data_IF_432586033864
#
_entry.id   IF_432586033864
#
_cell.length_a   1.000
_cell.length_b   1.000
_cell.length_c   1.000
_cell.angle_alpha   90.00
_cell.angle_beta   90.00
_cell.angle_gamma   90.00
#
_symmetry.space_group_name_H-M   'P 1'
#
loop_
_entity.id
_entity.type
_entity.pdbx_description
1 polymer ?
#
# COMPACT_ATOMS: atom_id res chain seq x y z
N UNK A 1 -3.63 29.43 18.05
CA UNK A 1 -3.83 29.65 16.90
C UNK A 1 -4.27 28.40 16.41
N UNK A 2 -5.54 28.60 15.77
CA UNK A 2 -6.52 27.14 15.39
C UNK A 2 -5.91 27.31 14.46
N UNK A 3 -4.66 25.95 14.34
CA UNK A 3 -4.27 25.18 12.98
C UNK A 3 -5.63 24.80 12.19
N UNK A 4 -5.52 25.30 10.83
CA UNK A 4 -6.59 24.42 9.86
C UNK A 4 -7.09 23.12 9.89
N UNK A 5 -7.87 22.96 10.98
CA UNK A 5 -8.27 21.44 10.85
C UNK A 5 -9.51 20.89 10.29
N UNK A 6 -9.39 21.63 8.30
CA UNK A 6 -9.95 21.09 7.42
C UNK A 6 -8.99 19.80 7.19
N UNK A 7 -9.92 18.40 6.60
CA UNK A 7 -9.46 17.75 6.03
C UNK A 7 -8.79 17.74 4.45
N UNK A 8 -7.45 17.44 3.96
CA UNK A 8 -7.13 17.22 2.29
C UNK A 8 -8.16 16.51 2.04
N UNK A 9 -8.45 15.32 2.23
CA UNK A 9 -9.51 14.37 1.70
C UNK A 9 -10.05 13.95 2.72
N UNK A 10 -11.86 14.01 1.97
CA UNK A 10 -12.95 14.10 2.88
C UNK A 10 -13.90 13.25 2.05
N UNK A 11 -14.72 11.71 2.09
CA UNK A 11 -15.46 11.05 1.62
C UNK A 11 -16.60 11.12 2.32
N UNK A 12 -17.78 11.55 1.59
CA UNK A 12 -18.88 11.91 2.43
C UNK A 12 -19.79 10.78 1.85
N UNK A 13 -20.46 9.74 2.85
CA UNK A 13 -22.00 8.95 2.32
C UNK A 13 -21.43 8.22 1.14
N UNK A 14 -20.19 7.61 0.46
CA UNK A 14 -19.99 7.29 -0.53
C UNK A 14 -20.55 5.78 -0.42
N UNK A 15 -21.19 5.74 -1.66
CA UNK A 15 -21.76 4.51 -2.18
C UNK A 15 -21.92 3.96 -3.06
N UNK A 16 -21.17 3.07 -3.12
CA UNK A 16 -21.33 2.26 -4.77
C UNK A 16 -22.05 0.50 -4.38
N UNK A 17 -22.22 0.52 -5.85
CA UNK A 17 -23.34 -0.38 -6.07
C UNK A 17 -22.75 -1.06 -7.61
N UNK A 18 -22.66 -2.52 -7.63
CA UNK A 18 -22.42 -2.96 -8.66
C UNK A 18 -23.67 -4.24 -8.76
N UNK A 19 -23.31 -4.69 -10.16
CA UNK A 19 -24.86 -6.03 -9.96
C UNK A 19 -24.81 -6.65 -9.07
N UNK A 20 -25.59 -7.03 -8.32
CA UNK A 20 -25.66 -7.63 -7.31
C UNK A 20 -25.11 -7.47 -5.87
N UNK A 21 -24.14 -6.78 -6.24
CA UNK A 21 -23.26 -6.71 -5.03
C UNK A 21 -23.11 -5.00 -4.37
N UNK A 22 -23.23 -4.88 -2.96
CA UNK A 22 -23.08 -3.15 -2.80
C UNK A 22 -21.46 -3.26 -1.99
N UNK A 23 -20.63 -2.94 -3.07
CA UNK A 23 -19.36 -2.96 -2.22
C UNK A 23 -18.88 -1.81 -1.29
N UNK A 24 -19.13 -0.36 -1.64
CA UNK A 24 -19.41 0.15 -0.37
C UNK A 24 -20.90 0.92 -0.40
N UNK A 25 -21.55 1.10 1.08
CA UNK A 25 -22.69 1.94 1.11
C UNK A 25 -22.18 2.83 2.73
N UNK A 26 -22.36 3.92 2.60
CA UNK A 26 -22.62 5.08 2.95
C UNK A 26 -21.37 5.11 3.68
N UNK A 27 -20.20 5.41 3.40
CA UNK A 27 -18.50 5.43 3.95
C UNK A 27 -18.49 6.83 4.14
N UNK A 28 -18.31 7.06 5.32
CA UNK A 28 -17.56 8.67 5.36
C UNK A 28 -16.05 8.52 6.22
N UNK A 29 -15.38 9.11 5.55
CA UNK A 29 -14.07 9.26 5.82
C UNK A 29 -13.16 10.23 5.81
N UNK A 30 -12.40 10.61 6.29
CA UNK A 30 -11.31 12.19 6.84
C UNK A 30 -9.87 11.78 6.88
N UNK A 31 -9.00 12.67 5.96
CA UNK A 31 -7.41 12.45 6.07
C UNK A 31 -7.11 13.63 6.41
N UNK A 32 -6.21 13.75 7.16
CA UNK A 32 -5.76 15.22 7.75
C UNK A 32 -4.15 15.03 7.00
N UNK A 33 -3.53 16.82 6.68
CA UNK A 33 -2.02 16.75 6.49
C UNK A 33 -1.52 16.36 7.77
N UNK A 34 -0.17 15.80 7.12
CA UNK A 34 0.76 14.67 8.22
C UNK A 34 0.15 13.51 9.15
N UNK A 35 -0.84 12.94 8.64
CA UNK A 35 -1.82 12.05 8.93
C UNK A 35 -0.98 10.79 8.09
N UNK A 36 -1.12 9.41 8.83
CA UNK A 36 -1.23 7.98 8.61
C UNK A 36 -2.49 7.54 9.10
N UNK A 37 -3.39 7.37 7.86
CA UNK A 37 -4.59 6.67 7.92
C UNK A 37 -4.63 5.25 7.53
N UNK A 38 -4.68 4.42 8.22
CA UNK A 38 -4.94 3.19 8.57
C UNK A 38 -6.19 2.19 7.57
N UNK A 39 -6.58 2.10 6.67
CA UNK A 39 -7.40 1.45 6.19
C UNK A 39 -7.84 0.21 6.70
N UNK A 40 -8.59 -0.41 7.46
CA UNK A 40 -8.32 -2.11 7.65
C UNK A 40 -9.66 -2.80 7.24
N UNK A 41 -9.57 -4.25 6.94
CA UNK A 41 -10.60 -5.03 6.13
C UNK A 41 -10.26 -6.17 6.22
N UNK A 42 -11.39 -7.44 5.97
CA UNK A 42 -11.06 -8.33 5.20
C UNK A 42 -10.76 -8.40 3.81
N UNK A 43 -10.33 -9.14 2.74
CA UNK A 43 -10.72 -9.40 1.49
C UNK A 43 -11.83 -9.12 0.97
N UNK A 44 -12.62 -8.80 0.47
CA UNK A 44 -13.92 -8.49 0.02
C UNK A 44 -14.55 -7.28 0.81
N UNK A 45 -14.04 -6.59 1.63
CA UNK A 45 -14.63 -5.63 2.77
C UNK A 45 -14.95 -4.00 1.94
N UNK A 46 -14.53 -4.13 0.47
CA UNK A 46 -14.52 -2.66 -0.26
C UNK A 46 -13.63 -1.71 -0.15
N UNK A 47 -12.16 -1.54 0.24
CA UNK A 47 -11.44 -0.76 0.43
C UNK A 47 -11.00 -0.83 -0.79
N UNK A 48 -10.37 -1.85 -1.54
CA UNK A 48 -9.92 -1.42 -3.07
C UNK A 48 -11.14 -0.91 -3.68
N UNK A 49 -12.19 -0.75 -3.59
CA UNK A 49 -13.57 0.05 -3.92
C UNK A 49 -13.29 1.25 -3.79
N UNK A 50 -13.52 1.54 -2.66
CA UNK A 50 -13.50 3.02 -1.91
C UNK A 50 -11.84 3.77 -2.53
N UNK A 51 -10.90 2.91 -2.50
CA UNK A 51 -9.71 3.80 -3.36
C UNK A 51 -9.82 4.02 -4.54
N UNK A 52 -10.11 3.01 -5.22
CA UNK A 52 -10.81 3.62 -7.05
C UNK A 52 -11.58 4.65 -7.08
N UNK A 53 -12.73 5.11 -6.28
CA UNK A 53 -13.55 5.82 -6.35
C UNK A 53 -12.48 7.19 -5.75
N UNK A 54 -11.88 7.50 -4.84
CA UNK A 54 -10.95 8.61 -4.21
C UNK A 54 -9.55 8.44 -5.94
N UNK A 55 -9.47 7.65 -6.31
CA UNK A 55 -8.11 7.85 -7.75
C UNK A 55 -9.56 8.01 -8.35
N UNK A 56 -10.43 7.82 -9.03
CA UNK A 56 -11.03 8.22 -10.17
C UNK A 56 -11.41 6.95 -11.54
N UNK A 57 -11.02 5.79 -10.83
CA UNK A 57 -11.65 4.57 -11.58
C UNK A 57 -12.85 3.96 -11.65
N UNK A 58 -13.57 4.37 -10.59
CA UNK A 58 -15.53 3.76 -10.68
C UNK A 58 -15.29 5.38 -9.94
N UNK A 59 -16.85 5.76 -10.45
CA UNK A 59 -17.54 7.00 -10.26
C UNK A 59 -18.48 6.33 -8.94
N UNK A 60 -18.41 6.89 -7.31
CA UNK A 60 -19.63 6.31 -6.51
C UNK A 60 -20.92 6.51 -7.14
N UNK A 61 -21.76 5.98 -6.48
CA UNK A 61 -23.29 5.57 -6.86
C UNK A 61 -23.97 6.64 -6.23
N UNK A 62 -23.43 6.95 -4.80
CA UNK A 62 -23.79 8.13 -4.08
C UNK A 62 -23.10 9.13 -3.30
N UNK A 63 -22.80 9.58 -3.14
CA UNK A 63 -22.36 10.68 -2.05
C UNK A 63 -20.89 11.64 -2.85
N UNK A 64 -20.40 12.85 -2.01
CA UNK A 64 -19.07 13.08 -2.42
C UNK A 64 -18.08 13.22 -2.27
N UNK A 65 -17.03 13.73 -2.56
CA UNK A 65 -15.75 13.82 -1.97
C UNK A 65 -15.23 15.50 -2.53
N UNK A 66 -14.88 15.35 -1.50
CA UNK A 66 -14.00 16.76 -1.02
C UNK A 66 -12.44 16.68 -1.10
N UNK A 67 -11.66 17.69 -1.35
CA UNK A 67 -10.19 17.80 -1.75
C UNK A 67 -10.23 18.89 -1.10
N UNK A 68 -9.05 19.44 -0.12
CA UNK A 68 -8.97 20.94 0.43
C UNK A 68 -10.48 21.25 0.94
N UNK A 69 -11.48 20.58 1.15
CA UNK A 69 -12.66 21.07 1.63
C UNK A 69 -13.68 21.64 0.49
N UNK A 70 -13.13 21.06 -0.55
CA UNK A 70 -13.71 21.76 -2.19
C UNK A 70 -14.83 20.75 -2.77
N UNK A 71 -15.73 20.37 -2.83
CA UNK A 71 -15.82 19.39 -3.63
C UNK A 71 -15.95 18.93 -5.07
N UNK A 72 -14.96 17.57 -4.88
CA UNK A 72 -14.50 17.32 -6.37
C UNK A 72 -15.77 15.98 -6.89
N UNK A 73 -15.68 16.34 -8.63
CA UNK A 73 -16.13 15.24 -9.05
C UNK A 73 -14.67 14.41 -9.96
N UNK A 74 -14.34 13.49 -9.88
CA UNK A 74 -13.13 12.81 -10.30
C UNK A 74 -13.67 11.43 -11.42
N UNK A 75 -13.34 12.09 -12.50
CA UNK A 75 -13.83 10.98 -13.71
C UNK A 75 -12.84 10.62 -14.17
N UNK A 76 -11.85 10.53 -13.44
CA UNK A 76 -10.44 10.13 -14.12
C UNK A 76 -9.46 9.85 -13.16
N UNK A 77 -8.06 8.71 -13.24
CA UNK A 77 -7.01 9.08 -12.50
C UNK A 77 -6.49 10.03 -12.98
N UNK A 78 -6.51 11.10 -14.11
CA UNK A 78 -5.95 11.83 -14.39
C UNK A 78 -6.19 13.32 -13.64
N UNK A 79 -7.29 13.33 -13.23
CA UNK A 79 -7.52 14.40 -12.39
C UNK A 79 -7.96 14.05 -11.25
N UNK A 80 -7.54 13.35 -10.46
CA UNK A 80 -7.02 12.88 -8.83
C UNK A 80 -5.69 13.28 -9.06
N UNK A 81 -5.17 12.63 -9.94
CA UNK A 81 -3.64 13.52 -9.76
C UNK A 81 -3.48 14.64 -10.20
N UNK A 82 -4.10 15.34 -10.89
CA UNK A 82 -4.16 17.04 -10.91
C UNK A 82 -4.46 17.60 -9.55
N UNK A 83 -5.28 16.97 -8.73
CA UNK A 83 -5.87 17.75 -7.15
C UNK A 83 -4.64 16.80 -6.22
N UNK A 84 -3.77 16.08 -6.83
CA UNK A 84 -2.61 15.52 -6.01
C UNK A 84 -2.50 14.87 -5.03
N UNK A 85 -3.47 13.67 -5.68
CA UNK A 85 -3.92 12.02 -5.08
C UNK A 85 -2.99 11.44 -6.00
N UNK A 86 -1.77 10.84 -5.52
CA UNK A 86 -1.52 9.50 -5.57
C UNK A 86 -1.44 8.21 -5.27
N UNK A 87 -1.28 7.26 -6.13
CA UNK A 87 -2.35 5.67 -5.97
C UNK A 87 -0.55 5.16 -6.15
N UNK A 88 -0.10 4.21 -4.80
CA UNK A 88 0.60 3.15 -5.58
C UNK A 88 0.28 1.94 -4.87
N UNK A 89 0.05 1.09 -6.44
CA UNK A 89 -0.81 -0.19 -6.40
C UNK A 89 -0.38 -1.38 -6.05
N UNK A 90 -0.94 -2.30 -5.48
CA UNK A 90 -0.56 -3.59 -5.16
C UNK A 90 0.12 -4.57 -6.21
N UNK A 91 -0.25 -4.49 -6.91
CA UNK A 91 0.82 -4.82 -8.52
C UNK A 91 1.67 -3.51 -9.11
N UNK A 92 2.70 -3.45 -9.01
CA UNK A 92 3.63 -2.39 -9.76
C UNK A 92 3.20 -2.05 -10.69
N UNK A 93 2.61 -0.73 -11.43
CA UNK A 93 2.63 0.02 -12.88
C UNK A 93 4.12 0.20 -13.40
N UNK A 94 4.93 -0.43 -13.47
CA UNK A 94 6.02 -0.09 -13.91
C UNK A 94 6.20 -0.88 -15.26
N UNK A 95 6.57 -0.68 -15.78
CA UNK A 95 7.36 -1.13 -17.53
C UNK A 95 8.74 -2.03 -17.28
N UNK A 96 8.86 -3.04 -17.20
CA UNK A 96 10.26 -3.80 -16.84
C UNK A 96 11.55 -3.72 -17.69
N UNK A 97 11.02 -3.12 -18.92
CA UNK A 97 11.90 -2.67 -19.68
C UNK A 97 12.47 -1.37 -20.37
N UNK A 98 11.90 -0.53 -19.25
CA UNK A 98 12.14 1.01 -19.21
C UNK A 98 12.78 1.52 -18.02
N UNK A 99 13.78 2.73 -18.35
CA UNK A 99 14.31 3.15 -17.65
C UNK A 99 13.31 3.83 -15.99
N UNK A 100 13.94 3.53 -15.16
CA UNK A 100 13.25 4.86 -13.96
C UNK A 100 12.69 5.62 -14.44
N UNK A 101 13.50 6.33 -14.92
CA UNK A 101 13.37 8.00 -15.65
C UNK A 101 12.21 8.10 -16.82
N UNK A 102 12.34 6.60 -17.40
CA UNK A 102 11.09 6.71 -18.57
C UNK A 102 9.69 6.45 -18.10
N UNK A 103 9.92 4.94 -17.19
CA UNK A 103 8.57 4.85 -16.01
C UNK A 103 8.05 5.89 -15.27
N UNK A 104 8.66 7.19 -14.68
CA UNK A 104 8.17 8.30 -14.07
C UNK A 104 7.38 9.27 -15.07
N UNK A 105 8.33 9.32 -16.29
CA UNK A 105 8.23 10.47 -16.85
C UNK A 105 6.55 10.06 -17.45
N UNK A 106 6.81 8.91 -18.35
CA UNK A 106 5.56 8.45 -19.10
C UNK A 106 3.98 8.57 -18.39
N UNK A 107 3.89 9.41 -19.54
CA UNK A 107 2.45 10.30 -19.34
C UNK A 107 2.12 12.01 -18.42
N UNK A 108 3.39 12.41 -18.18
CA UNK A 108 3.48 13.26 -17.48
C UNK A 108 5.34 13.89 -18.45
N UNK A 109 4.79 14.32 -19.43
CA UNK A 109 6.19 13.87 -20.35
C UNK A 109 6.78 15.34 -19.99
N UNK A 110 8.19 15.94 -20.15
CA UNK A 110 8.57 17.05 -19.91
C UNK A 110 9.49 17.12 -21.51
N UNK A 111 8.70 18.09 -21.88
CA UNK A 111 9.49 18.27 -23.49
C UNK A 111 10.08 19.66 -23.59
N UNK A 112 11.64 20.04 -24.00
CA UNK A 112 12.20 20.60 -24.44
C UNK A 112 13.13 20.90 -25.98
N UNK A 113 12.55 21.99 -26.74
CA UNK A 113 12.47 21.84 -28.03
C UNK A 113 12.20 21.20 -28.97
N UNK A 114 10.84 20.64 -28.45
CA UNK A 114 10.41 19.27 -29.41
C UNK A 114 10.60 17.76 -28.93
N UNK A 115 11.89 18.00 -28.04
CA UNK A 115 12.08 16.47 -27.65
C UNK A 115 12.02 16.15 -25.93
N UNK A 116 12.01 15.41 -25.66
CA UNK A 116 11.59 14.86 -24.38
C UNK A 116 13.14 15.29 -23.47
N UNK A 117 12.68 15.88 -22.01
CA UNK A 117 14.03 16.36 -21.53
C UNK A 117 14.26 14.91 -20.43
N UNK A 118 14.71 14.38 -20.45
CA UNK A 118 14.90 13.19 -19.54
C UNK A 118 16.18 13.80 -18.78
N UNK A 119 17.12 14.83 -19.05
CA UNK A 119 18.18 15.16 -18.11
C UNK A 119 17.69 16.01 -17.15
N UNK A 120 16.65 16.99 -17.26
CA UNK A 120 15.85 17.86 -16.32
C UNK A 120 14.78 16.71 -15.30
N UNK A 121 14.46 15.59 -16.29
CA UNK A 121 13.61 14.60 -15.44
C UNK A 121 14.64 13.71 -14.41
N UNK A 122 15.76 13.24 -14.89
CA UNK A 122 16.83 12.67 -13.77
C UNK A 122 17.13 13.66 -12.95
N UNK A 123 16.76 14.91 -12.89
CA UNK A 123 17.46 15.44 -12.14
C UNK A 123 16.77 15.54 -11.22
N UNK A 124 15.70 15.74 -11.51
CA UNK A 124 13.99 16.06 -10.64
C UNK A 124 13.89 14.91 -9.63
N UNK A 125 14.50 13.34 -10.20
CA UNK A 125 14.17 11.77 -9.78
C UNK A 125 14.89 12.34 -8.48
N UNK A 126 16.29 12.56 -8.87
CA UNK A 126 17.73 12.65 -8.14
C UNK A 126 17.33 13.30 -6.75
N UNK A 127 16.61 14.84 -7.34
CA UNK A 127 16.18 15.57 -5.62
C UNK A 127 15.04 14.96 -5.01
N UNK A 128 14.33 14.79 -5.37
CA UNK A 128 12.86 13.71 -4.53
C UNK A 128 13.66 12.71 -4.04
N UNK A 129 14.82 11.75 -4.76
CA UNK A 129 15.17 10.54 -3.57
C UNK A 129 15.88 11.05 -2.76
N UNK A 130 16.98 11.84 -3.14
CA UNK A 130 17.72 12.48 -2.09
C UNK A 130 16.42 13.16 -0.76
N UNK A 131 16.03 13.67 -1.00
CA UNK A 131 14.86 14.48 0.08
C UNK A 131 13.95 13.37 0.46
N UNK A 132 13.46 12.24 0.02
CA UNK A 132 12.73 11.42 1.24
C UNK A 132 13.82 10.25 1.14
N UNK A 133 14.94 10.22 1.38
CA UNK A 133 15.70 9.01 1.09
C UNK A 133 15.75 7.66 0.96
N UNK A 134 14.99 7.82 -0.59
CA UNK A 134 14.41 6.52 -1.16
C UNK A 134 15.30 5.85 -1.76
N UNK A 135 16.95 6.62 -2.32
CA UNK A 135 18.24 5.87 -2.85
C UNK A 135 17.50 5.13 -4.14
N UNK A 136 16.65 5.92 -5.18
CA UNK A 136 16.47 5.69 -6.30
C UNK A 136 17.13 5.78 -7.90
N UNK A 137 18.13 5.31 -8.69
CA UNK A 137 19.18 5.52 -9.44
C UNK A 137 18.04 5.85 -10.98
N UNK A 138 17.93 7.39 -11.26
CA UNK A 138 17.14 7.14 -12.59
C UNK A 138 16.99 6.81 -13.91
N UNK A 139 18.25 5.88 -14.18
CA UNK A 139 19.20 5.21 -15.11
C UNK A 139 19.02 4.06 -14.56
N UNK A 140 18.93 3.28 -14.01
CA UNK A 140 18.62 1.52 -13.60
C UNK A 140 17.66 1.45 -14.46
N UNK A 141 17.73 -0.08 -15.31
CA UNK A 141 16.40 -0.29 -15.58
C UNK A 141 15.80 -1.34 -14.88
N UNK A 142 14.17 -0.86 -14.87
CA UNK A 142 13.15 -1.33 -14.07
C UNK A 142 13.17 -2.95 -13.19
N UNK A 143 13.32 -4.08 -14.61
CA UNK A 143 13.47 -5.10 -14.24
C UNK A 143 14.69 -5.60 -13.84
N UNK A 144 15.63 -4.87 -13.62
CA UNK A 144 16.83 -5.27 -12.78
C UNK A 144 16.54 -4.80 -11.48
N UNK A 145 15.44 -4.34 -10.94
CA UNK A 145 15.67 -3.42 -9.03
C UNK A 145 15.12 -4.61 -8.57
N UNK A 146 15.53 -4.92 -7.27
CA UNK A 146 14.50 -5.83 -6.34
C UNK A 146 13.57 -4.85 -6.02
N UNK A 147 12.52 -5.93 -5.41
CA UNK A 147 11.25 -5.51 -5.49
C UNK A 147 10.70 -4.40 -4.39
N UNK A 148 11.70 -4.06 -3.32
CA UNK A 148 11.68 -3.23 -2.56
C UNK A 148 11.53 -1.64 -3.05
N UNK A 149 12.85 -1.77 -4.15
CA UNK A 149 13.14 -0.76 -5.26
C UNK A 149 12.19 -0.39 -6.14
N UNK A 150 11.54 -1.39 -6.74
CA UNK A 150 10.15 -1.28 -7.59
C UNK A 150 9.41 -0.29 -6.55
N UNK A 151 8.91 -0.55 -5.60
CA UNK A 151 7.78 0.31 -4.88
C UNK A 151 8.32 1.46 -4.98
N UNK A 152 9.66 1.85 -4.35
CA UNK A 152 10.22 3.49 -4.02
C UNK A 152 10.58 3.85 -5.52
N UNK A 153 10.31 3.24 -6.33
CA UNK A 153 9.99 3.90 -7.88
C UNK A 153 8.39 4.68 -8.08
N UNK A 154 7.62 3.65 -7.40
CA UNK A 154 6.06 4.18 -7.39
C UNK A 154 5.87 4.86 -6.64
N UNK A 155 6.70 5.30 -5.69
CA UNK A 155 6.48 6.49 -4.31
C UNK A 155 6.86 7.58 -5.23
N UNK A 156 7.86 7.39 -5.27
CA UNK A 156 8.79 8.31 -6.62
C UNK A 156 7.68 9.17 -7.49
N UNK A 157 7.42 8.25 -8.20
CA UNK A 157 6.23 8.74 -9.79
C UNK A 157 5.38 9.72 -9.03
N UNK A 158 4.61 8.92 -7.85
CA UNK A 158 3.45 9.67 -7.33
C UNK A 158 3.94 11.07 -7.03
N UNK A 159 5.27 11.24 -6.20
CA UNK A 159 5.75 12.24 -5.51
C UNK A 159 6.17 13.54 -7.08
N UNK A 160 6.92 12.82 -8.05
CA UNK A 160 7.07 13.26 -9.04
C UNK A 160 5.61 14.26 -9.86
N UNK A 161 4.79 13.54 -10.03
CA UNK A 161 3.30 14.29 -9.92
C UNK A 161 3.01 15.45 -9.10
N UNK A 162 3.75 15.69 -8.02
CA UNK A 162 3.55 16.79 -7.08
C UNK A 162 2.30 15.94 -6.00
N UNK A 163 2.12 14.70 -5.62
CA UNK A 163 0.89 14.71 -4.57
C UNK A 163 1.13 15.01 -3.59
N UNK A 164 -0.10 15.06 -2.75
CA UNK A 164 -0.22 15.60 -1.51
C UNK A 164 -0.62 14.08 -0.87
N UNK A 165 -1.60 13.68 -1.09
CA UNK A 165 -1.56 12.56 -0.54
C UNK A 165 -1.51 11.39 -1.42
N UNK A 166 -1.07 10.02 -0.64
CA UNK A 166 -0.99 8.88 -1.26
C UNK A 166 -1.30 7.73 -0.41
N UNK A 167 -2.02 7.06 -1.82
CA UNK A 167 -2.69 5.59 -1.18
C UNK A 167 -1.63 4.71 -1.64
N UNK A 168 -1.63 3.89 -0.53
CA UNK A 168 -0.40 2.73 -0.90
C UNK A 168 -1.56 1.34 -0.28
N UNK A 169 -1.77 0.49 -1.50
CA UNK A 169 -2.85 -0.14 -1.37
C UNK A 169 -1.77 -1.84 -1.68
N UNK A 170 -1.81 -2.18 0.00
CA UNK A 170 -1.03 -3.32 0.50
C UNK A 170 0.78 -3.17 0.34
N UNK A 171 1.14 -2.51 0.01
CA UNK A 171 2.22 -1.85 -0.24
C UNK A 171 3.54 -2.92 0.67
N UNK A 172 3.07 -3.66 1.49
CA UNK A 172 4.24 -4.85 2.36
C UNK A 172 4.25 -5.92 1.55
N UNK A 173 2.80 -6.76 1.44
CA UNK A 173 2.39 -7.87 0.74
C UNK A 173 3.52 -8.61 0.25
N UNK A 174 4.24 -8.08 -0.61
CA UNK A 174 6.02 -8.68 -1.48
C UNK A 174 6.97 -8.07 -0.87
N UNK A 175 7.30 -7.55 0.37
CA UNK A 175 8.81 -7.23 0.76
C UNK A 175 8.97 -8.22 1.86
N UNK A 176 10.17 -8.30 2.09
CA UNK A 176 11.05 -8.36 3.20
C UNK A 176 10.73 -7.65 4.36
N UNK A 177 10.90 -8.17 5.52
CA UNK A 177 11.27 -7.34 7.03
C UNK A 177 12.23 -6.20 7.01
N UNK A 178 13.02 -6.91 6.29
CA UNK A 178 14.23 -5.77 6.30
C UNK A 178 13.16 -4.22 5.67
N UNK A 179 12.71 -4.18 4.12
CA UNK A 179 12.12 -3.76 3.23
C UNK A 179 10.89 -3.04 3.65
N UNK A 180 10.24 -3.24 4.53
CA UNK A 180 8.77 -3.22 5.32
C UNK A 180 9.57 -1.91 6.65
N UNK A 181 10.81 -2.33 7.12
CA UNK A 181 11.32 -1.71 7.89
C UNK A 181 11.05 0.27 6.91
N UNK A 182 12.00 -0.11 6.10
CA UNK A 182 12.59 1.11 5.17
C UNK A 182 11.61 1.80 4.65
N UNK A 183 10.35 1.09 4.29
CA UNK A 183 8.87 1.86 3.89
C UNK A 183 8.64 2.55 4.92
N UNK A 184 8.58 2.03 6.37
CA UNK A 184 7.93 2.07 7.06
C UNK A 184 8.66 3.89 7.71
N UNK A 185 9.80 3.73 7.43
CA UNK A 185 10.89 5.05 7.67
C UNK A 185 10.27 6.33 6.37
N UNK A 186 10.11 6.00 5.18
CA UNK A 186 9.43 6.65 4.21
C UNK A 186 8.20 7.17 4.87
N UNK A 187 7.56 6.15 4.76
CA UNK A 187 6.32 7.17 5.26
C UNK A 187 6.35 7.67 6.36
N UNK A 188 6.87 7.92 7.31
CA UNK A 188 7.45 8.95 8.38
C UNK A 188 8.06 9.86 8.22
N UNK A 189 9.40 10.29 7.21
CA UNK A 189 9.57 11.14 6.43
C UNK A 189 8.36 12.31 5.61
N UNK A 190 7.62 11.29 4.90
CA UNK A 190 6.31 12.04 4.10
C UNK A 190 5.65 13.04 4.92
N UNK A 191 5.18 12.08 6.19
CA UNK A 191 4.37 12.55 6.91
C UNK A 191 5.28 13.97 7.79
N UNK A 192 6.17 13.82 8.09
CA UNK A 192 6.73 14.91 8.65
C UNK A 192 7.08 16.11 7.20
N UNK A 193 6.88 15.81 6.77
CA UNK A 193 6.75 17.26 5.49
C UNK A 193 5.28 17.54 5.04
N UNK A 194 4.68 17.26 6.03
CA UNK A 194 2.64 17.29 5.50
C UNK A 194 2.57 16.23 4.58
N UNK A 195 2.43 15.58 4.04
CA UNK A 195 2.09 14.35 3.25
C UNK A 195 0.83 13.71 3.52
N UNK A 196 -0.61 13.58 3.31
CA UNK A 196 -1.35 12.73 4.17
C UNK A 196 -1.28 11.18 2.81
N UNK A 197 -1.39 10.14 4.28
CA UNK A 197 -0.93 8.96 3.82
C UNK A 197 -2.41 7.83 3.90
N UNK A 198 -2.93 7.50 3.35
CA UNK A 198 -4.09 6.36 3.20
C UNK A 198 -3.49 4.76 3.11
N UNK A 199 -3.00 4.01 4.20
CA UNK A 199 -2.21 3.03 4.26
C UNK A 199 -3.26 1.52 4.36
N UNK A 200 -3.26 1.09 3.48
CA UNK A 200 -4.78 -0.15 3.37
C UNK A 200 -3.37 -1.41 3.22
N UNK A 201 -4.22 -2.21 4.21
CA UNK A 201 -3.50 -3.42 5.02
C UNK A 201 -4.40 -4.15 5.46
N UNK A 202 -4.32 -5.59 5.73
CA UNK A 202 -4.74 -6.63 6.42
C UNK A 202 -3.93 -6.95 7.54
N UNK A 203 -2.85 -6.42 7.59
CA UNK A 203 -1.78 -6.56 8.60
C UNK A 203 -1.80 -5.79 10.10
N UNK A 204 -2.70 -6.41 10.59
CA UNK A 204 -2.35 -5.55 12.19
C UNK A 204 -1.50 -5.43 12.77
N UNK A 205 -0.40 -5.92 13.05
CA UNK A 205 1.23 -5.58 13.56
C UNK A 205 1.51 -4.56 12.68
N UNK A 206 1.66 -4.38 11.75
CA UNK A 206 1.92 -3.20 10.75
C UNK A 206 1.29 -1.91 11.04
N UNK A 207 0.00 -1.99 11.10
CA UNK A 207 -0.90 -0.72 11.51
C UNK A 207 -0.71 -0.49 12.92
N UNK A 208 -0.73 -1.16 13.63
CA UNK A 208 -0.06 -0.75 15.00
C UNK A 208 1.02 0.23 15.43
N UNK A 209 2.11 0.14 14.07
CA UNK A 209 3.22 0.58 14.58
C UNK A 209 3.08 1.84 13.63
N UNK A 210 2.50 1.69 12.86
CA UNK A 210 2.89 3.18 11.58
C UNK A 210 1.65 4.01 11.72
N UNK A 211 0.42 3.70 11.45
CA UNK A 211 -0.74 4.37 11.58
C UNK A 211 -0.81 5.33 12.61
N UNK A 212 -1.22 5.95 12.17
CA UNK A 212 -2.02 7.54 13.49
C UNK A 212 -3.13 7.46 13.73
N UNK A 213 -4.21 6.69 13.11
CA UNK A 213 -5.98 6.51 13.10
C UNK A 213 -5.85 5.29 12.78
N UNK A 214 -6.91 4.32 12.47
CA UNK A 214 -7.24 3.14 12.27
C UNK A 214 -8.39 3.47 11.31
N UNK A 215 -9.01 3.43 10.58
CA UNK A 215 -10.71 2.83 10.24
C UNK A 215 -10.59 1.17 9.48
N UNK A 216 -11.72 1.14 10.07
CA UNK A 216 -12.51 -0.49 9.63
C UNK A 216 -13.23 -0.59 8.97
N UNK A 217 -12.85 -1.04 7.71
CA UNK A 217 -14.26 -1.72 6.94
C UNK A 217 -14.89 -2.49 6.94
N UNK A 218 -15.76 -3.20 7.24
CA UNK A 218 -16.67 -4.42 6.77
C UNK A 218 -17.58 -4.58 6.24
N UNK A 219 -17.69 -5.29 5.34
CA UNK A 219 -19.04 -5.80 4.67
C UNK A 219 -19.37 -4.25 3.77
N UNK A 220 -18.67 -3.61 3.32
CA UNK A 220 -18.58 -2.27 2.32
C UNK A 220 -19.31 -1.23 3.68
N UNK A 221 -18.87 -1.52 4.55
CA UNK A 221 -19.52 -0.34 5.95
C UNK A 221 -17.93 -0.03 6.66
N UNK A 222 -18.02 1.95 7.00
CA UNK A 222 -16.89 1.86 7.95
C UNK A 222 -17.55 1.73 9.37
N UNK A 223 -17.03 0.31 10.35
CA UNK A 223 -17.58 -0.50 11.24
C UNK A 223 -17.30 0.90 11.95
N UNK A 224 -15.79 1.39 12.20
CA UNK A 224 -15.47 2.48 13.57
C UNK A 224 -14.09 3.02 12.99
N UNK A 225 -13.49 3.61 14.23
CA UNK A 225 -12.43 4.02 13.82
C UNK A 225 -11.48 3.80 15.06
N UNK A 226 -10.61 4.14 15.72
CA UNK A 226 -9.60 3.74 16.89
C UNK A 226 -8.14 4.62 16.68
N UNK A 227 -7.79 4.79 17.89
CA UNK A 227 -6.65 5.12 18.04
C UNK A 227 -5.36 3.99 18.19
N UNK A 228 -4.38 3.77 17.59
CA UNK A 228 -3.42 2.88 17.23
C UNK A 228 -2.90 2.06 18.78
N UNK A 229 -2.74 3.71 19.48
CA UNK A 229 -2.56 3.45 21.04
C UNK A 229 -3.41 2.65 21.99
N UNK A 230 -4.63 2.84 21.73
CA UNK A 230 -5.80 2.26 22.23
C UNK A 230 -6.31 0.94 22.00
N UNK A 231 -6.15 0.25 20.53
CA UNK A 231 -6.47 -0.54 20.00
C UNK A 231 -5.24 -2.32 20.02
N UNK A 232 -5.67 -3.08 20.03
CA UNK A 232 -4.86 -4.45 20.41
C UNK A 232 -5.07 -5.17 18.87
N UNK A 233 -4.51 -5.72 18.62
CA UNK A 233 -4.79 -7.39 17.45
C UNK A 233 -5.98 -7.77 17.45
N UNK A 234 -6.35 -8.29 18.77
CA UNK A 234 -7.41 -9.08 19.26
C UNK A 234 -8.59 -7.88 19.12
N UNK A 235 -8.88 -6.64 19.57
CA UNK A 235 -9.49 -5.81 19.13
C UNK A 235 -9.89 -5.20 17.58
N UNK A 236 -8.65 -4.99 17.16
CA UNK A 236 -8.59 -5.21 15.47
C UNK A 236 -9.41 -6.21 14.65
N UNK A 237 -8.98 -7.06 14.37
CA UNK A 237 -9.61 -8.59 14.16
C UNK A 237 -10.22 -8.74 14.63
N UNK A 238 -11.07 -8.70 16.27
CA UNK A 238 -12.61 -8.51 16.50
C UNK A 238 -13.57 -7.70 15.58
N UNK A 239 -13.12 -6.38 14.97
CA UNK A 239 -13.80 -5.34 13.82
C UNK A 239 -13.88 -5.45 12.96
N UNK A 240 -12.56 -6.12 12.31
CA UNK A 240 -12.76 -6.61 10.47
C UNK A 240 -14.27 -8.02 10.79
N UNK A 241 -13.67 -9.18 11.54
CA UNK A 241 -14.56 -9.85 11.64
C UNK A 241 -16.14 -9.65 11.98
N UNK A 242 -16.04 -8.90 13.02
CA UNK A 242 -17.83 -8.70 13.42
C UNK A 242 -18.05 -9.70 14.70
N UNK A 243 -16.87 -10.37 15.25
CA UNK A 243 -17.02 -11.62 16.22
C UNK A 243 -15.85 -11.81 16.92
N UNK A 244 -15.80 -11.97 18.52
CA UNK A 244 -14.46 -11.91 19.15
C UNK A 244 -13.33 -13.39 18.28
N UNK A 245 -12.56 -13.37 18.18
CA UNK A 245 -11.11 -13.48 17.33
C UNK A 245 -10.12 -14.29 18.18
N UNK A 246 -10.25 -15.52 18.54
CA UNK A 246 -8.86 -16.48 19.19
C UNK A 246 -7.85 -16.37 18.09
N UNK A 247 -6.63 -15.21 18.03
CA UNK A 247 -5.81 -15.30 17.43
C UNK A 247 -4.47 -16.49 17.92
N UNK A 248 -4.69 -17.17 18.99
CA UNK A 248 -4.04 -18.39 19.61
C UNK A 248 -4.89 -19.50 19.59
N UNK A 249 -4.12 -20.35 18.58
CA UNK A 249 -4.45 -21.88 18.31
C UNK A 249 -4.35 -23.03 19.87
N UNK A 250 -5.37 -23.19 20.78
CA UNK A 250 -4.62 -23.55 22.07
C UNK A 250 -4.44 -25.36 20.87
N UNK A 251 -3.36 -25.38 20.60
CA UNK A 251 -2.66 -26.58 20.15
C UNK A 251 -2.56 -27.79 21.12
N UNK A 252 -3.01 -29.14 21.13
CA UNK A 252 -2.55 -30.08 22.00
C UNK A 252 -1.18 -30.92 21.64
N UNK A 253 -0.59 -31.20 22.08
CA UNK A 253 0.96 -31.82 22.11
C UNK A 253 0.35 -33.08 21.05
N UNK A 254 1.28 -32.76 19.84
CA UNK A 254 0.75 -34.03 19.37
C UNK A 254 2.22 -35.09 19.02
N UNK A 255 1.90 -36.46 18.75
CA UNK A 255 3.77 -37.15 18.80
C UNK A 255 3.50 -37.40 16.87
N UNK A 256 4.76 -37.19 16.64
CA UNK A 256 5.06 -36.93 15.32
C UNK A 256 4.98 -38.39 15.12
N UNK A 257 4.07 -38.73 13.62
CA UNK A 257 3.85 -39.96 13.06
C UNK A 257 5.31 -40.71 12.28
N UNK A 258 4.98 -41.54 11.43
CA UNK A 258 6.38 -41.99 10.83
C UNK A 258 6.71 -40.72 9.78
N UNK A 259 8.07 -40.78 9.31
CA UNK A 259 8.68 -40.01 8.21
C UNK A 259 8.05 -39.73 7.23
N UNK A 260 7.28 -39.21 6.32
CA UNK A 260 6.50 -38.69 4.94
C UNK A 260 7.11 -37.98 4.32
N UNK A 261 8.27 -37.08 4.47
CA UNK A 261 8.88 -36.64 3.56
C UNK A 261 10.53 -36.49 4.28
N UNK A 262 11.71 -36.51 3.73
CA UNK A 262 12.78 -36.56 4.00
C UNK A 262 14.38 -35.58 2.59
N UNK A 263 14.03 -34.60 3.37
CA UNK A 263 14.85 -34.08 2.46
C UNK A 263 16.36 -33.94 3.15
N UNK A 264 17.34 -34.16 2.24
CA UNK A 264 18.44 -34.51 2.63
C UNK A 264 19.52 -33.62 1.50
N UNK A 265 20.37 -32.49 2.06
CA UNK A 265 21.43 -31.60 1.47
C UNK A 265 21.08 -31.16 0.04
N UNK A 266 19.86 -31.01 0.09
CA UNK A 266 19.02 -30.41 -1.11
C UNK A 266 19.61 -29.01 -1.62
N UNK A 267 20.51 -28.96 -2.56
CA UNK A 267 20.91 -28.14 -3.47
C UNK A 267 20.26 -27.86 -4.65
N UNK A 268 19.72 -26.42 -4.82
CA UNK A 268 19.04 -25.73 -6.48
C UNK A 268 19.60 -24.48 -6.65
N UNK A 269 19.84 -24.38 -7.87
CA UNK A 269 19.96 -23.41 -8.27
C UNK A 269 18.08 -22.67 -9.12
N UNK A 270 18.38 -20.94 -9.00
CA UNK A 270 16.91 -20.36 -10.11
C UNK A 270 17.26 -20.30 -11.22
N UNK A 271 16.36 -19.90 -12.16
CA UNK A 271 16.23 -19.56 -13.09
C UNK A 271 17.28 -19.02 -14.16
N UNK A 272 18.40 -17.97 -13.31
CA UNK A 272 18.90 -17.61 -13.67
C UNK A 272 20.59 -18.07 -13.59
N UNK A 273 20.71 -19.10 -13.21
CA UNK A 273 21.55 -20.24 -12.12
C UNK A 273 22.17 -19.60 -11.22
N UNK A 274 21.84 -18.97 -10.16
CA UNK A 274 22.16 -18.72 -8.54
C UNK A 274 21.63 -19.67 -8.03
N UNK A 275 22.63 -20.02 -6.79
CA UNK A 275 22.31 -20.58 -6.01
C UNK A 275 20.84 -20.16 -5.14
N UNK A 276 19.54 -21.27 -5.39
CA UNK A 276 18.33 -20.70 -4.61
C UNK A 276 18.46 -21.47 -3.40
N UNK A 277 18.69 -22.86 -2.98
CA UNK A 277 19.10 -23.36 -1.98
C UNK A 277 20.45 -23.58 -1.53
N UNK A 278 21.14 -23.95 -0.58
CA UNK A 278 21.91 -24.25 0.32
C UNK A 278 22.35 -25.07 0.74
N UNK A 279 22.35 -26.42 0.85
CA UNK A 279 22.63 -27.69 1.72
C UNK A 279 20.87 -27.56 2.59
N UNK A 280 19.57 -27.46 1.84
CA UNK A 280 18.69 -27.58 2.96
C UNK A 280 18.43 -28.95 3.73
N UNK A 281 18.18 -29.42 4.82
CA UNK A 281 17.78 -31.13 5.15
C UNK A 281 16.95 -30.35 5.91
N UNK A 282 15.97 -31.40 6.01
CA UNK A 282 14.54 -31.46 7.03
C UNK A 282 13.44 -32.60 6.81
N UNK A 283 13.06 -32.78 8.00
CA UNK A 283 12.11 -33.78 7.50
C UNK A 283 10.87 -33.56 7.95
N UNK A 284 9.49 -34.06 7.39
CA UNK A 284 8.11 -34.16 8.02
C UNK A 284 7.55 -35.35 8.29
N UNK A 285 6.60 -35.28 9.55
CA UNK A 285 6.25 -36.56 10.26
C UNK A 285 5.09 -36.60 9.70
N UNK A 286 4.18 -37.63 9.81
CA UNK A 286 2.65 -37.99 9.28
C UNK A 286 1.79 -37.16 10.85
N UNK A 287 0.64 -36.44 10.31
CA UNK A 287 0.24 -35.38 11.49
C UNK A 287 0.99 -34.20 11.94
N UNK A 288 2.08 -33.32 11.62
CA UNK A 288 2.61 -32.68 11.26
C UNK A 288 2.73 -31.68 10.41
N UNK A 289 2.39 -30.22 10.92
CA UNK A 289 2.55 -29.17 9.98
C UNK A 289 3.93 -28.38 10.48
N UNK A 290 4.80 -28.36 9.44
CA UNK A 290 6.06 -27.85 9.59
C UNK A 290 5.93 -26.61 8.37
N UNK A 291 6.32 -25.13 8.71
CA UNK A 291 6.25 -24.37 8.20
C UNK A 291 7.90 -23.97 7.74
N UNK A 292 7.74 -23.31 6.63
CA UNK A 292 9.07 -23.36 5.85
C UNK A 292 9.36 -21.81 5.74
#
# INVERSE_FOLDING_TARGET
>A
MTENNTPVLEVRNITKIFPGVVANEQVSLQVHRGEILALLGENGAGKSTLMNIIYGLYHPTSGEILVNGRAVSMRSPKEAIALGIGMVHQHFQLVPVMTVAENIMLGSESVKNGFLDTRAVAQRITELSHRYQLDVNPSAIVEDLPVGMRQRVEIIKALYRNADILILDEPTAVLTPQEIEGLFEVMGLLKKQGKAIIFITHKLKEVLRVADRIAVLRQGKLVGETDPHQATQNSLAAMMVGREVILTVNKQPHQPGAVVLDLQNVTAKDDLGQSALRGVSFSVHAGEIVGV
#
